data_IF_737436406786
#
_entry.id   IF_737436406786
#
_cell.length_a   1.000
_cell.length_b   1.000
_cell.length_c   1.000
_cell.angle_alpha   90.00
_cell.angle_beta   90.00
_cell.angle_gamma   90.00
#
_symmetry.space_group_name_H-M   'P 1'
#
loop_
_entity.id
_entity.type
_entity.pdbx_description
1 polymer ?
#
# COMPACT_ATOMS: atom_id res chain seq x y z
N UNK A 1 23.62 21.13 -28.12
CA UNK A 1 22.53 21.00 -26.69
C UNK A 1 22.37 19.79 -26.07
N UNK A 2 22.88 20.18 -25.03
CA UNK A 2 22.62 19.12 -23.82
C UNK A 2 21.40 19.39 -23.09
N UNK A 3 20.47 18.13 -24.05
CA UNK A 3 19.39 18.12 -23.26
C UNK A 3 19.30 17.76 -21.24
N UNK A 4 19.03 18.78 -20.66
CA UNK A 4 19.80 18.93 -19.51
C UNK A 4 18.06 17.31 -18.96
N UNK A 5 18.70 16.85 -18.47
CA UNK A 5 17.69 15.31 -17.69
C UNK A 5 17.22 16.01 -16.48
N UNK A 6 16.20 16.64 -16.50
CA UNK A 6 15.88 16.78 -14.69
C UNK A 6 15.55 15.32 -14.39
N UNK A 7 16.79 14.94 -13.69
CA UNK A 7 16.84 13.87 -12.82
C UNK A 7 15.20 13.75 -11.88
N UNK A 8 14.19 13.74 -12.04
CA UNK A 8 12.83 13.39 -11.25
C UNK A 8 13.22 12.73 -9.79
N UNK A 9 13.08 13.28 -8.50
CA UNK A 9 13.17 12.81 -7.80
C UNK A 9 12.46 11.42 -7.33
N UNK A 10 12.59 10.51 -6.98
CA UNK A 10 11.99 9.52 -6.68
C UNK A 10 10.80 9.81 -5.66
N UNK A 11 9.66 9.15 -5.52
CA UNK A 11 8.57 9.46 -4.60
C UNK A 11 9.06 8.65 -3.15
N UNK A 12 9.55 7.25 -3.16
CA UNK A 12 10.33 6.63 -2.56
C UNK A 12 11.85 6.14 -3.29
N UNK A 13 12.49 5.35 -2.18
CA UNK A 13 13.96 5.18 -2.39
C UNK A 13 14.05 4.35 -1.54
N UNK A 14 14.86 2.91 -1.57
CA UNK A 14 14.98 1.87 -0.39
C UNK A 14 16.59 1.37 -0.99
N UNK A 15 17.33 1.22 -0.64
CA UNK A 15 18.17 0.73 -0.75
C UNK A 15 19.05 -0.34 0.48
N UNK A 16 19.35 -1.34 -0.14
CA UNK A 16 19.73 -2.23 0.62
C UNK A 16 19.18 -2.12 2.00
N UNK A 17 17.76 -2.45 2.24
CA UNK A 17 17.13 -2.23 3.83
C UNK A 17 17.53 -3.95 4.15
N UNK A 18 17.90 -3.88 5.59
CA UNK A 18 17.56 -4.92 6.44
C UNK A 18 16.95 -4.75 7.36
N UNK A 19 15.73 -5.68 8.20
CA UNK A 19 15.15 -5.12 9.11
C UNK A 19 15.25 -6.74 9.65
N UNK A 20 15.86 -6.69 11.02
CA UNK A 20 16.09 -7.86 11.77
C UNK A 20 15.10 -7.75 13.53
N UNK A 21 14.02 -8.33 13.44
CA UNK A 21 13.28 -8.42 15.00
C UNK A 21 14.58 -8.79 15.78
N UNK A 22 14.87 -8.43 16.79
CA UNK A 22 15.71 -9.13 17.96
C UNK A 22 14.36 -10.02 18.31
N UNK A 23 15.03 -11.12 19.19
CA UNK A 23 14.15 -11.93 19.96
C UNK A 23 14.54 -11.93 21.46
N UNK A 24 13.58 -11.61 22.57
CA UNK A 24 13.71 -12.33 24.06
C UNK A 24 14.82 -13.49 24.43
N UNK A 25 14.72 -14.27 23.38
CA UNK A 25 15.76 -15.74 23.75
C UNK A 25 15.99 -16.38 22.31
N UNK A 26 17.35 -16.35 22.00
CA UNK A 26 16.90 -17.15 20.67
C UNK A 26 17.49 -16.06 19.41
N UNK A 27 18.13 -16.82 18.13
CA UNK A 27 18.11 -15.84 17.13
C UNK A 27 17.08 -14.45 16.88
N UNK A 28 17.66 -13.81 16.97
CA UNK A 28 16.49 -12.35 15.94
C UNK A 28 16.09 -13.16 14.38
N UNK A 29 14.70 -12.69 14.32
CA UNK A 29 13.70 -13.24 13.13
C UNK A 29 14.37 -11.70 11.97
N UNK A 30 15.16 -12.25 10.93
CA UNK A 30 14.86 -11.23 9.53
C UNK A 30 14.05 -11.45 9.13
N UNK A 31 13.48 -9.78 8.89
CA UNK A 31 12.27 -9.91 8.76
C UNK A 31 12.28 -9.52 6.91
N UNK A 32 13.15 -8.20 6.43
CA UNK A 32 13.94 -8.05 5.16
C UNK A 32 14.82 -7.89 5.34
N UNK A 33 15.54 -8.42 3.83
CA UNK A 33 16.95 -9.08 3.95
C UNK A 33 17.73 -8.75 2.42
N UNK A 34 18.03 -7.63 2.22
CA UNK A 34 18.92 -6.49 1.65
C UNK A 34 17.99 -6.28 -0.04
N UNK A 35 16.68 -5.31 0.70
CA UNK A 35 15.92 -5.21 0.09
C UNK A 35 16.29 -3.95 -0.68
N UNK A 36 16.24 -3.60 -2.19
CA UNK A 36 16.22 -2.29 -2.51
C UNK A 36 14.99 -1.87 -3.77
N UNK A 37 14.19 -0.15 -3.76
CA UNK A 37 12.74 -0.54 -4.50
C UNK A 37 12.97 1.28 -4.37
N UNK A 38 12.84 1.42 -5.38
CA UNK A 38 12.61 2.83 -6.43
C UNK A 38 10.88 2.94 -6.71
N UNK A 39 10.49 4.08 -6.30
CA UNK A 39 9.33 4.39 -6.78
C UNK A 39 9.17 5.78 -7.13
N UNK A 40 8.80 5.94 -8.80
CA UNK A 40 8.77 7.77 -9.11
C UNK A 40 7.81 8.13 -8.57
N UNK A 41 7.58 9.19 -9.09
CA UNK A 41 6.57 10.36 -8.86
C UNK A 41 5.16 9.63 -9.29
N UNK A 42 4.07 10.20 -8.98
CA UNK A 42 2.95 9.37 -9.65
C UNK A 42 2.65 8.00 -9.97
N UNK A 43 3.42 7.39 -9.29
CA UNK A 43 3.52 6.03 -9.50
C UNK A 43 2.43 5.55 -8.84
N UNK A 44 2.23 3.99 -9.51
CA UNK A 44 1.17 3.30 -8.71
C UNK A 44 1.99 1.66 -8.22
N UNK A 45 2.55 1.86 -7.27
CA UNK A 45 2.90 0.09 -6.92
C UNK A 45 2.78 -0.76 -5.99
N UNK A 46 2.40 -1.69 -6.54
CA UNK A 46 1.79 -2.99 -5.51
C UNK A 46 3.15 -3.92 -5.04
N UNK A 47 2.84 -4.16 -3.57
CA UNK A 47 3.71 -4.87 -2.89
C UNK A 47 3.20 -6.17 -2.82
N UNK A 48 3.02 -7.56 -3.63
CA UNK A 48 2.34 -8.63 -3.24
C UNK A 48 3.39 -9.83 -2.72
N UNK A 49 2.98 -10.81 -2.16
CA UNK A 49 3.40 -12.20 -1.56
C UNK A 49 2.83 -12.96 -0.66
N UNK A 50 3.15 -13.89 -0.19
CA UNK A 50 2.84 -14.62 1.01
C UNK A 50 2.41 -14.49 1.95
N UNK A 51 1.64 -14.44 3.48
CA UNK A 51 1.24 -13.75 4.69
C UNK A 51 3.08 -14.08 5.42
N UNK A 52 3.27 -12.78 5.72
CA UNK A 52 5.16 -13.17 6.68
C UNK A 52 6.35 -12.65 5.98
N UNK A 53 6.03 -12.39 4.54
CA UNK A 53 7.15 -12.30 3.81
C UNK A 53 7.31 -10.42 3.91
N UNK A 54 6.90 -9.69 5.12
CA UNK A 54 7.41 -8.68 5.38
C UNK A 54 7.28 -7.49 4.43
N UNK A 55 6.23 -7.24 3.46
CA UNK A 55 5.30 -6.23 3.01
C UNK A 55 4.95 -5.46 3.79
N UNK A 56 4.32 -5.79 5.39
CA UNK A 56 3.67 -4.33 5.88
C UNK A 56 5.18 -3.91 6.59
N UNK A 57 6.09 -4.47 6.73
CA UNK A 57 7.28 -4.11 7.42
C UNK A 57 7.92 -2.82 6.65
N UNK A 58 8.07 -3.35 5.27
CA UNK A 58 8.74 -2.47 4.20
C UNK A 58 7.91 -1.44 4.50
N UNK A 59 6.51 -1.59 4.43
CA UNK A 59 5.60 -0.37 4.39
C UNK A 59 5.89 0.94 5.48
N UNK A 60 5.94 0.00 7.01
CA UNK A 60 6.23 0.88 7.91
C UNK A 60 8.01 1.33 8.09
N UNK A 61 8.67 0.89 7.56
CA UNK A 61 10.17 1.51 7.49
C UNK A 61 9.84 2.92 6.37
N UNK A 62 9.53 2.47 5.14
CA UNK A 62 8.97 4.11 4.41
C UNK A 62 8.45 5.20 5.49
N UNK A 63 7.52 4.35 6.24
CA UNK A 63 6.67 5.62 7.26
C UNK A 63 7.34 6.01 7.86
N UNK A 64 8.55 5.49 8.18
CA UNK A 64 9.54 5.75 9.66
C UNK A 64 8.76 5.42 10.90
N UNK A 65 7.63 4.79 10.99
CA UNK A 65 7.06 3.59 12.35
C UNK A 65 8.46 2.68 12.58
N UNK A 66 9.13 2.20 12.61
CA UNK A 66 10.03 1.40 12.37
C UNK A 66 11.59 1.61 11.51
N UNK A 67 12.18 1.02 12.65
CA UNK A 67 13.88 1.33 11.76
C UNK A 67 14.23 0.65 11.00
N UNK A 68 15.31 0.83 10.44
CA UNK A 68 15.91 -0.15 9.00
C UNK A 68 17.06 -0.74 10.04
N UNK A 69 17.36 -2.18 10.46
CA UNK A 69 19.20 -2.44 11.12
C UNK A 69 19.86 -2.16 9.87
N UNK A 70 20.08 -2.26 8.68
CA UNK A 70 21.07 -1.50 7.95
C UNK A 70 20.07 -1.11 6.99
N UNK A 71 20.84 -0.53 5.63
CA UNK A 71 20.46 0.20 4.77
C UNK A 71 19.79 1.46 5.09
N UNK A 72 19.06 2.14 4.00
CA UNK A 72 18.77 3.96 3.80
C UNK A 72 17.05 3.77 3.27
N UNK A 73 16.32 4.77 3.45
CA UNK A 73 15.59 4.99 3.15
C UNK A 73 15.18 6.44 2.61
N UNK A 74 15.17 6.97 1.46
CA UNK A 74 14.38 8.27 1.37
C UNK A 74 13.02 8.42 0.58
N UNK A 75 12.42 9.73 1.31
CA UNK A 75 10.77 10.07 0.57
C UNK A 75 11.19 11.36 -0.25
N UNK A 76 10.93 11.51 -1.32
CA UNK A 76 11.33 13.17 -2.25
C UNK A 76 12.73 13.31 -1.91
N UNK A 77 13.94 12.48 -1.57
CA UNK A 77 14.59 12.87 -1.28
C UNK A 77 15.59 13.38 -0.21
N UNK A 78 14.19 13.11 0.68
CA UNK A 78 14.51 13.43 2.25
C UNK A 78 14.51 12.35 3.29
N UNK A 79 15.66 12.33 3.95
CA UNK A 79 15.34 10.82 4.94
C UNK A 79 14.14 10.29 5.33
N UNK A 80 13.76 9.48 5.36
CA UNK A 80 11.88 8.94 5.98
C UNK A 80 11.63 9.75 7.02
N UNK A 81 12.97 10.25 7.97
CA UNK A 81 12.89 10.12 9.32
C UNK A 81 12.11 11.89 8.74
N UNK A 82 12.31 12.85 7.84
CA UNK A 82 12.11 14.14 7.83
C UNK A 82 10.56 14.18 7.08
N UNK A 83 11.17 13.35 5.91
CA UNK A 83 9.47 13.08 5.27
C UNK A 83 8.14 12.75 6.39
N UNK A 84 8.15 12.02 7.46
CA UNK A 84 7.16 11.74 8.87
C UNK A 84 7.07 13.09 9.49
N UNK A 85 8.36 13.76 9.58
CA UNK A 85 8.00 15.83 10.18
C UNK A 85 7.24 16.40 9.57
N UNK A 86 7.66 16.50 8.19
CA UNK A 86 7.05 17.51 7.38
C UNK A 86 5.68 16.69 6.86
N UNK A 87 5.42 15.21 6.73
CA UNK A 87 3.99 14.78 6.85
C UNK A 87 4.37 15.03 5.19
N UNK A 88 4.29 14.25 4.41
CA UNK A 88 4.42 14.75 3.36
C UNK A 88 4.05 13.03 2.26
N UNK A 89 3.18 12.59 3.63
CA UNK A 89 2.33 11.04 2.82
C UNK A 89 1.42 10.96 3.51
N UNK A 90 0.43 10.20 3.45
CA UNK A 90 -0.85 9.98 3.91
C UNK A 90 -0.42 7.90 4.44
N UNK A 91 -1.11 8.00 5.32
CA UNK A 91 -1.33 5.86 5.52
C UNK A 91 -2.68 5.58 6.14
N UNK A 92 -3.07 4.83 5.37
CA UNK A 92 -3.40 3.79 5.79
C UNK A 92 -3.56 2.15 5.95
N UNK A 93 -3.53 1.70 7.23
CA UNK A 93 -3.16 0.79 7.74
C UNK A 93 -3.87 -0.41 7.60
N UNK A 94 -4.29 -1.64 7.62
CA UNK A 94 -4.97 -3.00 8.10
C UNK A 94 -6.05 -2.96 9.31
N UNK A 95 -5.70 -2.46 10.22
CA UNK A 95 -6.25 -1.57 11.32
C UNK A 95 -6.80 -0.20 11.17
N UNK A 96 -7.71 0.13 10.98
CA UNK A 96 -8.25 1.09 10.48
C UNK A 96 -7.42 2.70 11.66
N UNK A 97 -7.27 2.37 12.64
CA UNK A 97 -6.55 3.10 13.78
C UNK A 97 -7.38 4.33 14.25
N UNK A 98 -8.88 4.14 13.82
CA UNK A 98 -9.77 5.53 14.36
C UNK A 98 -9.32 5.43 15.32
N UNK A 99 -9.52 7.50 16.37
CA UNK A 99 -9.57 7.41 17.35
C UNK A 99 -11.46 7.24 17.89
N UNK A 100 -11.57 6.75 18.87
CA UNK A 100 -12.97 5.66 19.46
C UNK A 100 -13.43 6.92 19.82
N UNK A 101 -12.68 7.99 20.33
CA UNK A 101 -13.56 9.39 21.12
C UNK A 101 -13.89 10.42 19.88
N UNK A 102 -13.35 10.19 18.72
CA UNK A 102 -13.68 10.86 18.04
C UNK A 102 -14.87 10.73 17.09
N UNK A 103 -15.57 11.61 16.17
CA UNK A 103 -16.66 10.90 15.13
C UNK A 103 -15.83 10.33 13.98
N UNK A 104 -16.74 10.11 12.78
CA UNK A 104 -16.08 9.72 11.62
C UNK A 104 -15.95 11.05 10.87
N UNK A 105 -16.12 12.31 11.12
CA UNK A 105 -16.01 13.53 10.60
C UNK A 105 -15.06 13.84 11.41
N UNK A 106 -14.69 13.91 12.64
CA UNK A 106 -13.75 14.06 13.44
C UNK A 106 -12.24 13.09 13.65
N UNK A 107 -12.65 12.14 13.17
CA UNK A 107 -11.15 11.00 12.13
C UNK A 107 -10.68 11.81 11.14
N UNK A 108 -11.54 12.25 10.44
CA UNK A 108 -11.25 12.69 9.32
C UNK A 108 -10.80 13.94 8.99
N UNK A 109 -11.31 15.06 9.81
CA UNK A 109 -10.23 16.01 10.35
C UNK A 109 -9.26 16.19 10.64
N UNK A 110 -8.87 15.04 11.79
CA UNK A 110 -7.67 15.21 12.56
C UNK A 110 -6.12 15.16 11.75
N UNK A 111 -5.92 14.75 10.50
CA UNK A 111 -4.69 15.22 9.86
C UNK A 111 -4.71 17.02 9.73
N UNK A 112 -5.96 17.43 9.14
CA UNK A 112 -6.05 19.04 8.90
C UNK A 112 -5.95 19.82 10.26
N UNK A 113 -6.46 19.17 11.06
CA UNK A 113 -6.11 20.05 12.66
C UNK A 113 -4.82 19.89 12.84
N UNK A 114 -4.37 18.98 12.65
CA UNK A 114 -2.63 18.77 12.86
C UNK A 114 -1.93 19.84 11.96
N UNK A 115 -2.26 20.05 10.92
CA UNK A 115 -1.42 20.88 10.13
C UNK A 115 -1.92 22.31 10.01
N UNK A 116 -2.84 22.53 10.86
CA UNK A 116 -3.72 23.90 11.58
C UNK A 116 -4.67 24.15 10.44
N UNK A 117 -5.27 23.94 9.38
CA UNK A 117 -6.71 24.13 8.79
C UNK A 117 -7.37 24.86 9.43
N UNK A 118 -7.97 25.45 9.11
CA UNK A 118 -9.02 26.30 9.51
C UNK A 118 -10.29 25.19 9.60
N UNK A 119 -10.94 25.34 10.94
CA UNK A 119 -12.31 25.07 11.01
C UNK A 119 -13.54 24.79 9.16
N UNK A 120 -13.32 25.99 9.38
CA UNK A 120 -14.31 25.69 8.44
C UNK A 120 -13.53 25.09 6.91
N UNK A 121 -12.35 25.20 6.36
CA UNK A 121 -11.96 24.41 5.04
C UNK A 121 -12.16 23.47 5.47
N UNK A 122 -11.66 22.52 6.37
CA UNK A 122 -11.37 20.83 7.40
C UNK A 122 -12.55 20.13 7.23
N UNK A 123 -13.43 20.92 7.63
CA UNK A 123 -15.35 20.61 7.82
C UNK A 123 -15.65 20.30 6.35
N UNK A 124 -15.15 21.17 5.41
CA UNK A 124 -15.91 21.13 3.68
C UNK A 124 -15.01 19.85 3.15
N UNK A 125 -13.42 19.93 3.58
CA UNK A 125 -13.20 18.64 3.06
C UNK A 125 -13.37 17.39 3.73
N UNK A 126 -13.64 17.39 5.06
CA UNK A 126 -13.81 15.89 5.70
C UNK A 126 -15.58 15.64 4.89
N UNK A 127 -16.19 16.57 4.41
CA UNK A 127 -17.71 16.07 3.86
C UNK A 127 -17.30 15.81 2.51
N UNK A 128 -16.83 16.66 2.13
CA UNK A 128 -16.52 15.87 0.33
C UNK A 128 -15.66 14.24 0.56
N UNK A 129 -15.00 14.15 1.52
CA UNK A 129 -14.35 12.55 1.22
C UNK A 129 -15.12 11.64 2.28
N UNK A 130 -16.51 12.33 2.83
CA UNK A 130 -17.31 11.19 3.78
C UNK A 130 -18.04 11.10 2.57
N UNK A 131 -18.09 11.77 1.74
CA UNK A 131 -19.26 11.76 0.59
C UNK A 131 -18.47 10.60 -0.52
N UNK A 132 -17.64 10.69 -0.99
CA UNK A 132 -17.07 10.03 -1.53
C UNK A 132 -16.74 8.34 -1.02
N UNK A 133 -16.24 7.96 0.37
CA UNK A 133 -16.59 6.63 0.57
C UNK A 133 -18.01 6.48 0.99
N UNK A 134 -18.80 6.94 0.73
CA UNK A 134 -20.15 6.76 0.47
C UNK A 134 -20.55 6.72 2.23
N UNK A 135 -20.30 7.54 3.52
CA UNK A 135 -20.62 7.39 4.79
C UNK A 135 -21.43 8.64 5.08
N UNK A 136 -21.73 9.46 4.34
CA UNK A 136 -22.66 10.62 4.66
C UNK A 136 -23.22 11.12 5.82
N UNK A 137 -24.59 9.72 6.04
CA UNK A 137 -25.58 9.74 6.73
C UNK A 137 -24.51 9.31 8.35
N UNK A 138 -23.31 8.85 8.38
CA UNK A 138 -22.20 8.31 9.57
C UNK A 138 -21.62 9.41 9.82
N UNK A 139 -21.56 10.77 9.12
CA UNK A 139 -20.64 11.66 9.51
C UNK A 139 -20.48 11.98 10.89
N UNK A 140 -21.23 11.78 12.54
CA UNK A 140 -21.49 12.10 13.24
C UNK A 140 -21.39 10.61 14.12
N UNK A 141 -21.69 9.27 13.77
CA UNK A 141 -20.82 8.48 14.21
C UNK A 141 -19.67 8.46 14.86
N UNK A 142 -19.48 7.85 16.26
CA UNK A 142 -18.31 7.17 16.42
C UNK A 142 -18.09 5.72 16.04
N UNK A 143 -16.28 5.50 15.72
CA UNK A 143 -15.63 4.29 15.20
C UNK A 143 -16.77 2.83 15.98
N UNK A 144 -17.08 2.87 16.91
CA UNK A 144 -17.54 1.04 17.70
C UNK A 144 -18.97 1.43 17.47
N UNK A 145 -19.85 2.20 16.32
CA UNK A 145 -21.11 2.23 16.15
C UNK A 145 -21.26 1.84 14.17
N UNK A 146 -19.32 1.59 14.03
CA UNK A 146 -19.38 1.42 12.66
C UNK A 146 -19.03 -0.01 12.37
N UNK A 147 -19.38 -1.23 11.34
CA UNK A 147 -18.35 -2.14 10.48
C UNK A 147 -17.49 -1.80 10.63
N UNK A 148 -16.64 -2.93 10.65
CA UNK A 148 -15.40 -3.13 9.91
C UNK A 148 -15.07 -2.35 8.97
N UNK A 149 -15.64 -2.78 7.78
CA UNK A 149 -15.55 -2.39 6.16
C UNK A 149 -15.75 -0.72 6.58
N UNK A 150 -17.16 0.01 7.21
CA UNK A 150 -17.39 1.09 7.84
C UNK A 150 -16.01 1.95 8.06
N UNK A 151 -15.27 1.45 9.03
CA UNK A 151 -14.28 1.92 9.35
C UNK A 151 -12.81 2.05 8.74
N UNK A 152 -12.49 0.62 7.56
CA UNK A 152 -11.72 0.99 6.91
C UNK A 152 -11.65 2.06 5.78
N UNK A 153 -13.52 2.10 5.20
CA UNK A 153 -13.48 3.42 4.33
C UNK A 153 -12.96 4.94 5.26
N UNK A 154 -13.29 5.22 6.42
CA UNK A 154 -13.23 6.47 6.87
C UNK A 154 -11.43 6.83 7.02
N UNK A 155 -10.52 5.20 7.41
CA UNK A 155 -9.36 5.30 7.46
C UNK A 155 -8.96 5.96 6.11
N UNK A 156 -9.06 4.86 5.27
CA UNK A 156 -8.72 5.94 3.51
C UNK A 156 -9.79 7.27 3.65
N UNK A 157 -10.28 7.78 3.31
CA UNK A 157 -11.04 8.89 3.69
C UNK A 157 -9.85 9.93 4.37
N UNK A 158 -9.06 9.51 5.61
CA UNK A 158 -8.52 10.22 6.74
C UNK A 158 -6.85 10.45 5.71
N UNK A 159 -6.07 9.21 5.29
CA UNK A 159 -5.35 8.83 4.68
C UNK A 159 -5.30 10.14 3.41
N UNK A 160 -6.46 10.18 2.89
CA UNK A 160 -6.66 11.47 1.57
C UNK A 160 -6.74 12.80 2.00
N UNK A 161 -7.20 13.43 3.19
CA UNK A 161 -7.01 14.70 4.29
C UNK A 161 -6.81 15.81 3.12
N UNK A 162 -5.29 15.52 3.56
CA UNK A 162 -4.21 16.66 2.98
C UNK A 162 -4.23 16.82 1.54
N UNK A 163 -4.29 15.50 0.80
CA UNK A 163 -3.99 15.48 -0.67
C UNK A 163 -2.85 15.11 -0.69
N UNK A 164 -1.93 14.15 0.16
CA UNK A 164 -0.48 13.87 0.30
C UNK A 164 0.19 13.38 -1.32
N UNK A 165 1.30 13.66 -1.53
CA UNK A 165 2.14 13.43 -2.75
C UNK A 165 2.49 12.00 -2.87
N UNK A 166 2.24 11.47 -1.72
CA UNK A 166 2.68 10.23 -1.35
C UNK A 166 1.55 9.01 -0.52
N UNK A 167 1.24 8.11 -0.74
CA UNK A 167 -0.10 7.01 -0.08
C UNK A 167 0.80 5.78 0.11
N UNK A 168 0.62 5.50 1.61
CA UNK A 168 1.07 3.97 1.95
C UNK A 168 -0.30 3.83 2.19
N UNK A 169 -0.65 2.55 2.22
CA UNK A 169 -1.77 1.40 1.82
C UNK A 169 -1.14 0.28 2.32
N UNK A 170 -1.79 -0.28 3.48
CA UNK A 170 -1.42 -1.47 4.29
C UNK A 170 -2.78 -2.65 4.04
N UNK A 171 -2.93 -3.08 3.19
CA UNK A 171 -4.24 -3.85 2.98
C UNK A 171 -5.81 -3.04 2.62
N UNK A 172 -6.11 -1.87 2.43
CA UNK A 172 -7.19 -1.05 2.78
C UNK A 172 -8.25 -1.51 3.23
N UNK A 173 -8.44 -2.48 1.51
CA UNK A 173 -9.51 -3.45 1.44
C UNK A 173 -10.14 -4.51 1.78
N UNK A 174 -9.54 -5.07 2.87
CA UNK A 174 -9.77 -6.17 3.03
C UNK A 174 -10.40 -6.51 3.63
N UNK A 175 -11.63 -5.65 4.67
CA UNK A 175 -12.67 -5.80 5.36
C UNK A 175 -13.78 -5.65 4.60
N UNK A 176 -13.63 -5.28 3.30
CA UNK A 176 -14.99 -3.81 2.10
C UNK A 176 -15.45 -5.09 1.86
N UNK A 177 -17.29 -5.61 1.42
CA UNK A 177 -17.53 -6.74 0.50
C UNK A 177 -17.04 -6.13 -1.10
N UNK A 178 -17.32 -6.97 -2.18
CA UNK A 178 -16.70 -7.18 -3.22
C UNK A 178 -17.62 -5.50 -4.02
N UNK A 179 -18.34 -5.09 -4.43
CA UNK A 179 -19.11 -4.31 -4.67
C UNK A 179 -18.45 -2.57 -4.09
N UNK A 180 -18.89 -2.57 -2.85
CA UNK A 180 -17.50 -1.31 -2.24
C UNK A 180 -16.22 -1.38 -2.45
N UNK A 181 -15.57 -2.35 -2.63
CA UNK A 181 -14.15 -3.04 -2.64
C UNK A 181 -13.66 -2.12 -4.24
N UNK A 182 -14.49 -2.66 -5.52
CA UNK A 182 -14.46 -2.39 -6.65
C UNK A 182 -14.63 -0.47 -6.74
N UNK A 183 -15.53 -0.14 -5.93
CA UNK A 183 -16.14 1.25 -6.07
C UNK A 183 -14.23 1.75 -5.74
N UNK A 184 -14.56 1.97 -4.37
CA UNK A 184 -13.18 2.44 -3.61
C UNK A 184 -11.90 2.00 -4.89
N UNK A 185 -11.63 1.27 -5.48
CA UNK A 185 -10.79 0.97 -5.82
C UNK A 185 -10.95 1.82 -7.12
N UNK A 186 -11.70 2.16 -8.04
CA UNK A 186 -12.17 3.14 -8.89
C UNK A 186 -12.27 4.37 -8.71
N UNK A 187 -12.58 4.74 -7.48
CA UNK A 187 -12.10 6.36 -7.11
C UNK A 187 -10.37 5.97 -6.25
N UNK A 188 -10.04 5.32 -6.39
CA UNK A 188 -8.74 5.06 -5.94
C UNK A 188 -7.95 5.62 -7.17
N UNK A 189 -8.37 5.01 -7.93
CA UNK A 189 -7.24 5.50 -9.65
C UNK A 189 -7.75 6.92 -9.81
N UNK A 190 -8.94 6.55 -9.97
CA UNK A 190 -9.41 8.45 -10.42
C UNK A 190 -8.06 9.31 -9.38
N UNK A 191 -8.60 9.43 -8.40
CA UNK A 191 -8.31 10.36 -7.47
C UNK A 191 -6.20 10.17 -7.70
N UNK A 192 -5.59 9.21 -7.83
CA UNK A 192 -4.27 9.03 -8.00
C UNK A 192 -3.96 9.82 -9.85
N UNK A 193 -5.05 9.25 -10.35
CA UNK A 193 -4.60 10.42 -11.88
C UNK A 193 -4.98 11.77 -11.82
N UNK A 194 -5.75 12.39 -10.98
CA UNK A 194 -6.30 13.83 -10.82
C UNK A 194 -4.81 14.53 -9.46
N UNK A 195 -4.28 13.63 -8.82
CA UNK A 195 -3.26 14.45 -8.21
C UNK A 195 -2.30 14.03 -8.14
N UNK A 196 -1.41 13.07 -9.11
CA UNK A 196 -0.68 12.58 -9.71
C UNK A 196 -0.04 12.26 -8.58
N UNK A 197 -0.71 11.39 -7.26
CA UNK A 197 0.31 11.17 -6.25
C UNK A 197 0.79 9.63 -6.35
N UNK A 198 1.88 9.44 -6.04
CA UNK A 198 2.64 7.87 -5.75
C UNK A 198 2.11 7.25 -4.95
N UNK A 199 1.68 5.91 -5.57
CA UNK A 199 1.35 4.86 -4.26
C UNK A 199 2.20 3.69 -3.90
N UNK A 200 2.38 3.36 -2.43
CA UNK A 200 2.71 2.01 -2.23
C UNK A 200 1.59 1.51 -2.07
N UNK A 201 1.34 0.16 -2.09
CA UNK A 201 0.28 -0.55 -1.77
C UNK A 201 -0.01 -1.83 -1.85
N UNK A 202 0.17 -2.30 -0.16
CA UNK A 202 0.45 -3.44 -0.27
C UNK A 202 -1.40 -4.77 -0.16
N UNK A 203 -1.27 -5.46 -0.70
CA UNK A 203 -2.15 -6.48 -1.09
C UNK A 203 -1.47 -8.05 -1.21
N UNK A 204 -2.59 -8.69 -1.11
CA UNK A 204 -2.47 -10.75 -1.01
C UNK A 204 -3.25 -10.61 -2.41
N UNK A 205 -4.04 -10.06 -2.95
CA UNK A 205 -5.24 -9.92 -4.18
C UNK A 205 -4.74 -9.40 -5.16
N UNK A 206 -4.17 -10.58 -6.20
CA UNK A 206 -3.70 -10.62 -7.33
C UNK A 206 -4.42 -9.63 -8.28
N UNK A 207 -5.30 -9.86 -8.41
CA UNK A 207 -6.60 -8.92 -9.12
C UNK A 207 -6.24 -7.69 -8.47
N UNK A 208 -6.51 -7.06 -7.49
CA UNK A 208 -5.84 -5.31 -7.18
C UNK A 208 -4.62 -5.26 -7.26
N UNK A 209 -3.83 -6.06 -6.90
CA UNK A 209 -2.28 -5.79 -7.59
C UNK A 209 -2.57 -5.09 -9.34
N UNK A 210 -2.91 -5.89 -10.02
CA UNK A 210 -2.99 -6.11 -11.75
C UNK A 210 -3.76 -4.43 -11.73
N UNK A 211 -4.74 -4.17 -11.45
CA UNK A 211 -6.00 -3.23 -11.73
C UNK A 211 -5.11 -1.95 -11.49
N UNK A 212 -4.60 -2.09 -10.25
CA UNK A 212 -4.43 -0.60 -9.82
C UNK A 212 -3.33 -0.01 -9.96
N UNK A 213 -1.78 -0.94 -10.65
CA UNK A 213 -0.45 -0.44 -10.44
C UNK A 213 0.06 -0.27 -11.91
N UNK A 214 0.89 0.36 -11.65
CA UNK A 214 1.94 0.16 -12.88
C UNK A 214 3.21 -0.97 -12.71
N UNK A 215 3.42 -0.89 -11.40
CA UNK A 215 4.27 -2.09 -11.31
C UNK A 215 3.92 -2.86 -10.17
N UNK A 216 3.91 -4.23 -10.29
CA UNK A 216 3.63 -4.94 -9.30
C UNK A 216 5.11 -6.06 -9.34
N UNK A 217 5.39 -5.45 -7.63
CA UNK A 217 6.78 -6.22 -7.02
C UNK A 217 6.50 -7.30 -5.99
N UNK A 218 7.07 -8.67 -6.83
CA UNK A 218 6.41 -9.78 -5.83
C UNK A 218 7.88 -10.01 -4.74
N UNK A 219 7.38 -10.35 -3.02
CA UNK A 219 8.43 -10.56 -2.15
C UNK A 219 8.07 -12.08 -1.93
N UNK A 220 9.06 -12.63 -1.86
CA UNK A 220 9.83 -13.56 -1.20
C UNK A 220 9.33 -14.29 -0.30
N UNK A 221 9.04 -15.67 0.05
CA UNK A 221 8.43 -15.78 1.47
C UNK A 221 10.28 -15.56 2.32
N UNK A 222 9.80 -15.54 3.56
CA UNK A 222 10.68 -15.04 4.89
C UNK A 222 12.05 -15.60 4.55
N UNK A 223 13.12 -15.42 4.65
CA UNK A 223 13.18 -13.02 5.14
C UNK A 223 13.02 -12.84 3.36
N UNK A 224 12.37 -11.34 3.84
CA UNK A 224 11.43 -10.83 2.92
C UNK A 224 12.54 -9.91 1.41
N UNK A 225 12.64 -10.49 0.37
CA UNK A 225 13.42 -10.01 -0.76
C UNK A 225 12.81 -9.69 -1.73
N UNK A 226 12.77 -8.97 -2.62
CA UNK A 226 12.09 -8.59 -4.11
C UNK A 226 12.42 -9.53 -4.84
N UNK A 227 11.42 -10.31 -5.32
CA UNK A 227 11.82 -11.78 -6.33
C UNK A 227 11.87 -11.02 -7.20
N UNK A 228 11.04 -10.60 -8.12
CA UNK A 228 10.60 -10.14 -9.43
C UNK A 228 9.96 -8.33 -8.86
N UNK A 229 9.75 -7.90 -10.29
CA UNK A 229 9.48 -6.61 -10.45
C UNK A 229 8.91 -6.61 -11.59
N UNK A 230 7.17 -6.84 -11.67
CA UNK A 230 6.17 -6.78 -13.27
C UNK A 230 6.07 -5.43 -13.41
N UNK A 231 6.10 -4.97 -14.96
CA UNK A 231 5.33 -3.85 -15.29
C UNK A 231 4.31 -4.85 -15.86
N UNK A 232 2.46 -3.72 -15.25
CA UNK A 232 1.43 -4.73 -15.49
C UNK A 232 1.16 -4.07 -16.89
N UNK A 233 1.42 -3.04 -17.72
CA UNK A 233 1.39 -3.20 -19.20
C UNK A 233 -0.11 -2.17 -19.41
N UNK A 234 -1.09 -2.10 -18.48
CA UNK A 234 -2.55 -1.74 -18.87
C UNK A 234 -2.69 -0.42 -19.67
N UNK A 235 -1.69 0.52 -20.34
CA UNK A 235 -1.51 1.60 -20.08
C UNK A 235 -1.61 2.67 -18.98
N UNK A 236 -1.78 4.19 -18.99
CA UNK A 236 -2.32 5.27 -18.56
C UNK A 236 -2.89 4.95 -17.69
N UNK A 237 -3.15 5.52 -16.19
CA UNK A 237 -3.83 5.54 -15.18
C UNK A 237 -4.90 5.77 -15.48
N UNK A 238 -5.27 6.83 -15.98
CA UNK A 238 -6.66 7.67 -16.32
C UNK A 238 -7.11 7.20 -17.28
N UNK A 239 -6.82 6.21 -17.98
CA UNK A 239 -7.33 5.27 -18.70
C UNK A 239 -8.07 3.81 -18.61
N UNK A 240 -7.92 3.81 -17.02
CA UNK A 240 -8.00 2.45 -16.13
C UNK A 240 -9.84 2.45 -15.79
N UNK A 241 -10.75 2.44 -16.63
CA UNK A 241 -11.71 2.38 -16.38
C UNK A 241 -12.54 0.90 -15.91
N UNK A 242 -14.08 1.14 -15.40
CA UNK A 242 -14.72 -0.49 -15.22
C UNK A 242 -14.27 -1.59 -16.14
N UNK A 243 -14.68 -1.03 -17.50
CA UNK A 243 -14.42 -2.27 -18.29
C UNK A 243 -12.94 -2.82 -18.89
N UNK A 244 -11.84 -2.65 -18.23
CA UNK A 244 -10.19 -2.86 -17.77
C UNK A 244 -10.52 -4.17 -17.68
N UNK A 245 -11.31 -4.43 -16.37
CA UNK A 245 -11.49 -5.83 -15.96
C UNK A 245 -11.43 -6.83 -17.09
N UNK A 246 -12.59 -6.44 -17.67
CA UNK A 246 -13.38 -7.65 -19.22
C UNK A 246 -12.09 -7.19 -20.39
N UNK A 247 -10.90 -6.78 -19.97
CA UNK A 247 -9.78 -6.83 -21.40
C UNK A 247 -8.60 -7.87 -21.23
N UNK A 248 -8.98 -8.35 -22.65
CA UNK A 248 -7.96 -9.72 -22.98
C UNK A 248 -6.32 -9.20 -21.86
N UNK A 249 -5.69 -8.35 -22.29
CA UNK A 249 -4.64 -7.26 -21.68
C UNK A 249 -4.54 -7.49 -20.18
N UNK A 250 -5.89 -7.11 -19.28
CA UNK A 250 -5.85 -7.72 -18.01
C UNK A 250 -6.00 -8.78 -17.47
N UNK A 251 -6.57 -10.15 -18.38
CA UNK A 251 -6.29 -11.49 -17.96
C UNK A 251 -4.84 -12.17 -17.93
N UNK A 252 -4.30 -11.35 -19.08
CA UNK A 252 -2.32 -11.92 -19.24
C UNK A 252 -1.75 -11.47 -18.26
N UNK A 253 -1.80 -9.78 -17.95
CA UNK A 253 -1.15 -9.64 -16.77
C UNK A 253 -1.69 -10.20 -15.62
N UNK A 254 -2.70 -10.83 -14.79
CA UNK A 254 -3.24 -11.28 -13.92
C UNK A 254 -2.62 -12.64 -14.37
N UNK A 255 -2.15 -13.31 -15.12
CA UNK A 255 -1.70 -14.96 -15.32
C UNK A 255 -0.72 -14.76 -15.15
N UNK A 256 0.61 -13.69 -15.74
CA UNK A 256 1.60 -13.83 -16.03
C UNK A 256 2.30 -13.43 -14.21
N UNK A 257 1.63 -12.56 -13.77
CA UNK A 257 1.60 -11.93 -11.96
C UNK A 257 1.11 -13.27 -11.28
N UNK A 258 0.47 -14.47 -11.48
CA UNK A 258 0.00 -15.67 -10.65
C UNK A 258 1.01 -16.40 -11.05
N UNK A 259 1.41 -16.56 -12.06
CA UNK A 259 2.43 -17.88 -12.42
C UNK A 259 4.00 -17.22 -11.48
N UNK A 260 4.46 -16.27 -11.41
CA UNK A 260 5.18 -15.69 -10.88
C UNK A 260 5.00 -15.71 -9.40
N UNK A 261 4.07 -15.50 -8.75
CA UNK A 261 3.90 -15.47 -7.23
C UNK A 261 3.71 -17.47 -7.05
N UNK A 262 3.15 -18.22 -7.63
CA UNK A 262 3.01 -19.52 -7.83
C UNK A 262 4.64 -20.66 -8.23
N UNK A 263 4.90 -20.12 -9.12
CA UNK A 263 5.99 -20.54 -9.72
C UNK A 263 7.31 -21.47 -8.92
N UNK A 264 7.32 -21.60 -7.58
CA UNK A 264 7.93 -22.43 -7.09
C UNK A 264 7.15 -22.92 -5.64
N UNK A 265 6.02 -23.05 -5.39
CA UNK A 265 5.45 -24.14 -4.72
C UNK A 265 5.82 -25.47 -5.06
N UNK A 266 6.72 -25.27 -6.24
CA UNK A 266 6.72 -26.85 -6.62
C UNK A 266 8.21 -27.39 -7.19
N UNK A 267 9.10 -26.50 -6.38
CA UNK A 267 10.61 -26.61 -6.24
C UNK A 267 11.08 -27.33 -4.65
N UNK A 268 10.44 -27.08 -3.64
CA UNK A 268 10.64 -28.11 -3.09
C UNK A 268 9.86 -29.03 -1.94
N UNK A 269 10.06 -30.11 -3.14
CA UNK A 269 9.82 -31.97 -2.87
C UNK A 269 11.01 -32.19 -2.03
N UNK A 270 11.25 -32.61 -1.08
CA UNK A 270 12.24 -33.23 -0.64
C UNK A 270 12.24 -35.16 -0.86
N UNK A 271 12.99 -34.74 -1.96
CA UNK A 271 13.38 -36.19 -2.61
C UNK A 271 14.14 -36.89 -1.14
N UNK A 272 13.35 -38.11 -0.98
CA UNK A 272 14.07 -39.54 -0.09
C UNK A 272 13.04 -39.90 1.36
N UNK A 273 12.22 -40.71 0.64
CA UNK A 273 12.55 -41.64 2.20
C UNK A 273 11.77 -43.01 1.46
N UNK A 274 12.18 -43.93 1.69
CA UNK A 274 12.32 -45.52 0.79
C UNK A 274 11.15 -46.45 1.97
N UNK A 275 10.26 -47.23 0.98
CA UNK A 275 9.45 -47.61 1.72
C UNK A 275 9.74 -48.79 2.37
N UNK A 276 8.77 -49.02 3.39
CA UNK A 276 8.48 -50.38 3.81
C UNK A 276 6.87 -51.32 3.70
N UNK A 277 7.14 -52.47 2.61
CA UNK A 277 6.29 -53.08 2.83
C UNK A 277 5.91 -53.75 4.05
N UNK A 278 4.79 -54.05 4.48
CA UNK A 278 4.38 -55.05 5.34
C UNK A 278 3.02 -55.81 5.19
N UNK A 279 2.95 -56.55 4.85
CA UNK A 279 1.98 -57.95 4.54
C UNK A 279 1.23 -57.60 5.63
#
# INVERSE_FOLDING_TARGET
>A
MSTSMTVDVPAVEVHGVTRIFAARKGQGVTALDDVSLTVAPGEFVSLIGPSGCGKSTLLRLVADLDVPTSGSIEVFGKPARQARIDQDYGIAFQQAGLLPWRTVAGNIELPLELHGVGKTARRARAAELIALVGLADFASHYPDQLSGGMQQRVAIARSLAESPSLLLMDEPFGALDEMTRERMQNELVRICAETQAAVVFVTHSIPEAVFLSNRVVVMSPRPGRIRSIVSVGLGEMSGRGEYLREDEGFFHALSHVRELLHGDEGTAAPAGARGVETR
#
